data_IF_473430341688
#
_entry.id   IF_473430341688
#
_cell.length_a   1.000
_cell.length_b   1.000
_cell.length_c   1.000
_cell.angle_alpha   90.00
_cell.angle_beta   90.00
_cell.angle_gamma   90.00
#
_symmetry.space_group_name_H-M   'P 1'
#
loop_
_entity.id
_entity.type
_entity.pdbx_description
1 polymer ?
#
# COMPACT_ATOMS: atom_id res chain seq x y z
N UNK A 1 -3.75 -19.61 4.44
CA UNK A 1 -3.01 -19.04 3.29
C UNK A 1 -3.64 -18.21 2.28
N UNK A 2 -3.75 -16.89 2.63
CA UNK A 2 -4.37 -16.47 1.45
C UNK A 2 -3.55 -16.11 0.34
N UNK A 3 -3.90 -16.54 -1.51
CA UNK A 3 -3.64 -16.97 -2.61
C UNK A 3 -4.15 -15.37 -3.05
N UNK A 4 -2.91 -14.40 -2.83
CA UNK A 4 -2.66 -13.17 -3.64
C UNK A 4 -2.77 -13.33 -4.84
N UNK A 5 -4.72 -13.54 -5.51
CA UNK A 5 -4.58 -13.75 -7.09
C UNK A 5 -3.87 -12.76 -8.18
N UNK A 6 -2.86 -12.87 -8.89
CA UNK A 6 -1.96 -12.69 -9.48
C UNK A 6 -2.68 -11.15 -10.55
N UNK A 7 -4.28 -11.56 -10.88
CA UNK A 7 -5.57 -10.56 -11.52
C UNK A 7 -5.07 -9.31 -10.52
N UNK A 8 -5.21 -9.05 -9.25
CA UNK A 8 -5.21 -8.29 -8.13
C UNK A 8 -3.88 -7.12 -8.36
N UNK A 9 -2.62 -8.05 -8.71
CA UNK A 9 -1.46 -6.86 -9.03
C UNK A 9 -1.69 -6.70 -10.42
N UNK A 10 -2.15 -7.19 -11.20
CA UNK A 10 -2.22 -6.76 -12.61
C UNK A 10 -3.29 -5.26 -12.76
N UNK A 11 -4.24 -5.45 -12.21
CA UNK A 11 -5.35 -4.42 -12.21
C UNK A 11 -4.61 -3.10 -11.32
N UNK A 12 -3.77 -3.23 -10.59
CA UNK A 12 -3.36 -2.05 -9.50
C UNK A 12 -2.28 -1.18 -10.46
N UNK A 13 -1.29 -2.16 -10.94
CA UNK A 13 -0.57 -1.78 -12.21
C UNK A 13 -1.14 -0.93 -13.50
N UNK A 14 -1.69 -1.51 -13.74
CA UNK A 14 -2.81 -0.64 -15.08
C UNK A 14 -3.29 1.10 -14.74
N UNK A 15 -3.59 0.97 -13.57
CA UNK A 15 -3.71 2.37 -12.94
C UNK A 15 -2.81 3.61 -12.50
N UNK A 16 -1.60 2.82 -12.44
CA UNK A 16 -0.09 3.53 -12.23
C UNK A 16 0.03 4.07 -13.40
N UNK A 17 -0.18 3.45 -14.56
CA UNK A 17 0.53 3.57 -15.75
C UNK A 17 0.06 4.92 -16.57
N UNK A 18 -1.52 5.12 -16.15
CA UNK A 18 -1.97 5.74 -16.94
C UNK A 18 -1.39 7.52 -16.69
N UNK A 19 -0.93 7.81 -15.17
CA UNK A 19 -0.90 9.45 -14.50
C UNK A 19 0.63 9.90 -15.43
N UNK A 20 1.15 8.86 -16.19
CA UNK A 20 2.30 9.62 -16.66
C UNK A 20 2.26 10.41 -18.09
N UNK A 21 1.21 10.91 -18.39
CA UNK A 21 1.34 11.88 -19.77
C UNK A 21 0.90 13.08 -19.55
N UNK A 22 1.95 14.24 -19.76
CA UNK A 22 2.13 15.62 -19.86
C UNK A 22 2.72 16.04 -18.65
N UNK A 23 3.59 16.47 -18.51
CA UNK A 23 4.77 17.19 -18.52
C UNK A 23 5.28 17.77 -19.74
N UNK A 24 4.78 18.89 -19.98
CA UNK A 24 5.39 19.53 -21.03
C UNK A 24 6.48 20.45 -20.13
N UNK A 25 7.58 20.59 -20.85
CA UNK A 25 8.25 21.40 -20.41
C UNK A 25 8.51 23.01 -20.59
N UNK A 26 8.14 23.74 -19.77
CA UNK A 26 8.20 25.22 -19.97
C UNK A 26 9.43 25.53 -18.70
N UNK A 27 9.65 26.52 -19.36
CA UNK A 27 11.56 26.41 -18.39
C UNK A 27 10.56 27.98 -17.55
N UNK A 28 11.98 27.30 -16.56
CA UNK A 28 12.70 28.81 -15.58
C UNK A 28 11.74 29.62 -14.59
N UNK A 29 12.06 28.59 -13.26
CA UNK A 29 12.54 29.29 -11.87
C UNK A 29 12.15 27.85 -10.73
N UNK A 30 13.85 27.68 -10.25
CA UNK A 30 13.77 26.63 -9.46
C UNK A 30 12.42 27.24 -8.26
N UNK A 31 11.99 26.35 -7.16
CA UNK A 31 11.28 26.91 -6.23
C UNK A 31 11.92 26.76 -5.12
N UNK A 32 12.01 27.69 -4.17
CA UNK A 32 13.04 27.16 -3.38
C UNK A 32 12.16 26.26 -2.50
N UNK A 33 12.75 24.88 -2.13
CA UNK A 33 11.91 23.74 -1.92
C UNK A 33 12.19 24.00 -0.31
N UNK A 34 11.05 23.87 0.18
CA UNK A 34 10.78 24.14 1.71
C UNK A 34 11.06 22.89 2.10
N UNK A 35 12.65 22.95 2.72
CA UNK A 35 12.96 21.35 3.03
C UNK A 35 12.58 20.53 4.17
N UNK A 36 11.59 21.36 4.92
CA UNK A 36 10.91 20.55 6.16
C UNK A 36 9.88 19.30 5.74
N UNK A 37 9.46 19.19 4.34
CA UNK A 37 8.42 18.82 4.47
C UNK A 37 8.91 17.33 3.67
N UNK A 38 9.51 17.65 2.74
CA UNK A 38 10.41 16.15 2.30
C UNK A 38 11.21 15.75 3.37
N UNK A 39 11.58 16.51 4.06
CA UNK A 39 12.97 15.39 4.83
C UNK A 39 11.79 14.46 5.81
N UNK A 40 10.62 15.44 6.21
CA UNK A 40 9.49 14.25 6.93
C UNK A 40 8.79 13.39 6.44
N UNK A 41 8.74 13.33 5.01
CA UNK A 41 8.02 12.17 4.21
C UNK A 41 9.11 10.87 3.77
N UNK A 42 10.30 11.71 3.98
CA UNK A 42 11.32 10.68 3.60
C UNK A 42 11.75 10.11 5.08
N UNK A 43 11.95 10.60 5.85
CA UNK A 43 12.03 10.00 7.43
C UNK A 43 10.98 8.77 7.86
N UNK A 44 9.63 9.17 7.45
CA UNK A 44 8.31 7.59 7.48
C UNK A 44 8.25 7.12 6.46
N UNK A 45 8.73 7.05 5.46
CA UNK A 45 9.16 6.10 4.65
C UNK A 45 10.42 5.02 4.85
N UNK A 46 11.54 5.89 5.45
CA UNK A 46 12.85 5.10 5.99
C UNK A 46 12.22 4.33 6.88
N UNK A 47 11.50 5.13 7.98
CA UNK A 47 10.99 3.86 9.07
C UNK A 47 10.09 2.98 9.03
N UNK A 48 9.15 3.18 7.94
CA UNK A 48 8.72 2.08 7.48
C UNK A 48 9.08 0.78 6.98
N UNK A 49 10.04 1.21 5.94
CA UNK A 49 11.20 0.30 5.08
C UNK A 49 11.92 -0.42 6.21
N UNK A 50 12.75 0.31 7.33
CA UNK A 50 12.95 -0.64 8.96
C UNK A 50 12.00 -1.66 9.54
N UNK A 51 10.88 -1.22 9.45
CA UNK A 51 10.41 -1.65 10.31
C UNK A 51 9.39 -3.15 9.36
N UNK A 52 9.08 -2.86 8.26
CA UNK A 52 8.47 -4.22 7.52
C UNK A 52 9.32 -5.07 6.23
N UNK A 53 10.83 -4.49 6.26
CA UNK A 53 11.93 -4.82 5.06
C UNK A 53 11.86 -6.69 5.66
N UNK A 54 11.98 -7.04 6.68
CA UNK A 54 11.94 -8.34 6.91
C UNK A 54 10.54 -9.29 6.16
N UNK A 55 9.27 -8.65 6.52
CA UNK A 55 8.27 -9.17 6.36
C UNK A 55 8.05 -9.57 4.54
N UNK A 56 8.62 -8.06 3.68
CA UNK A 56 8.76 -8.18 2.51
C UNK A 56 9.57 -9.03 1.69
N UNK A 57 10.70 -9.23 2.67
CA UNK A 57 11.67 -10.04 1.87
C UNK A 57 11.22 -12.01 2.23
N UNK A 58 10.17 -12.17 3.02
CA UNK A 58 9.82 -13.33 3.50
C UNK A 58 8.73 -13.56 2.41
N UNK A 59 7.92 -12.53 2.14
CA UNK A 59 6.89 -12.76 0.64
C UNK A 59 7.87 -13.26 -0.18
N UNK A 60 9.38 -12.33 -0.69
CA UNK A 60 9.60 -12.20 -1.44
C UNK A 60 10.59 -13.61 -2.16
N UNK A 61 10.82 -14.47 -0.83
CA UNK A 61 11.21 -15.92 -0.48
C UNK A 61 9.99 -17.17 -1.21
N UNK A 62 9.02 -17.00 -0.66
CA UNK A 62 7.70 -17.31 -0.62
C UNK A 62 7.47 -17.49 -2.19
N UNK A 63 6.72 -16.07 -2.62
CA UNK A 63 5.91 -15.91 -3.90
C UNK A 63 6.57 -15.39 -4.94
N UNK A 64 7.80 -15.05 -4.88
CA UNK A 64 8.79 -14.28 -5.83
C UNK A 64 8.67 -13.28 -6.08
N UNK A 65 7.77 -12.07 -5.50
CA UNK A 65 7.58 -10.86 -4.98
C UNK A 65 8.82 -9.90 -4.52
N UNK A 66 9.03 -9.27 -5.69
CA UNK A 66 10.32 -8.24 -4.82
C UNK A 66 10.20 -7.44 -3.55
N UNK A 67 11.02 -7.18 -2.92
CA UNK A 67 11.01 -6.94 -1.43
C UNK A 67 10.63 -5.00 -1.78
N UNK A 68 11.36 -4.74 -2.79
CA UNK A 68 10.97 -3.36 -3.00
C UNK A 68 10.02 -3.11 -3.56
N UNK A 69 9.27 -4.16 -4.54
CA UNK A 69 8.09 -3.55 -4.99
C UNK A 69 7.04 -3.65 -3.48
N UNK A 70 6.59 -4.35 -3.04
CA UNK A 70 6.28 -4.95 -1.67
C UNK A 70 6.50 -3.35 -0.95
N UNK A 71 7.61 -2.43 -0.14
CA UNK A 71 7.71 -1.56 0.01
C UNK A 71 6.95 -0.88 -0.26
N UNK A 72 7.43 -0.55 -1.55
CA UNK A 72 7.12 0.87 -2.06
C UNK A 72 5.39 0.89 -2.17
N UNK A 73 4.84 -0.19 -2.76
CA UNK A 73 3.22 -0.20 -2.79
C UNK A 73 3.14 -0.21 -0.79
N UNK A 74 3.31 -0.91 -0.06
CA UNK A 74 2.89 -0.51 1.21
C UNK A 74 3.16 1.27 1.54
N UNK A 75 4.12 1.33 1.17
CA UNK A 75 4.88 3.11 1.80
C UNK A 75 3.36 3.97 0.93
N UNK A 76 3.00 3.86 -0.90
CA UNK A 76 2.08 4.32 -0.99
C UNK A 76 0.76 4.31 -0.47
N UNK A 77 0.16 2.96 -0.19
CA UNK A 77 -1.02 2.76 0.10
C UNK A 77 -1.47 2.83 1.18
N UNK A 78 -0.58 3.33 2.36
CA UNK A 78 -0.99 3.17 3.48
C UNK A 78 -0.40 4.52 3.87
N UNK A 79 0.17 5.14 3.12
CA UNK A 79 1.19 6.82 3.39
C UNK A 79 2.29 6.56 5.01
N UNK A 80 2.65 5.20 4.29
CA UNK A 80 3.91 4.62 5.08
C UNK A 80 3.34 4.43 6.59
N UNK A 81 2.35 3.66 6.23
CA UNK A 81 1.70 2.79 7.41
C UNK A 81 0.51 3.54 8.65
N UNK A 82 0.42 5.05 8.08
CA UNK A 82 -0.29 6.03 8.98
C UNK A 82 -1.50 5.97 9.15
N UNK A 83 -2.35 5.65 7.67
CA UNK A 83 -3.59 5.15 7.15
C UNK A 83 -4.15 4.87 8.43
N UNK A 84 -5.47 4.86 8.88
CA UNK A 84 -6.22 4.08 9.99
C UNK A 84 -6.51 3.13 9.59
N UNK A 85 -6.53 2.00 8.45
CA UNK A 85 -6.54 1.06 7.69
C UNK A 85 -5.56 -0.11 8.12
N UNK A 86 -4.21 0.50 7.96
CA UNK A 86 -2.77 -0.38 8.22
C UNK A 86 -2.71 0.14 10.07
N UNK A 87 -3.24 1.20 10.53
CA UNK A 87 -2.97 1.07 11.75
C UNK A 87 -3.77 -0.15 12.42
N UNK A 88 -5.42 0.20 12.61
CA UNK A 88 -6.11 -0.74 13.02
C UNK A 88 -6.88 -2.31 12.45
N UNK A 89 -6.20 -2.23 11.23
CA UNK A 89 -6.35 -3.54 10.83
C UNK A 89 -5.23 -4.21 10.11
N UNK A 90 -3.97 -4.27 10.14
CA UNK A 90 -2.59 -4.68 9.26
C UNK A 90 -3.04 -4.62 7.93
N UNK A 91 -3.59 -3.55 7.13
CA UNK A 91 -3.87 -3.49 6.11
C UNK A 91 -3.39 -2.78 5.45
N UNK A 92 -1.91 -3.00 4.89
CA UNK A 92 -1.41 -1.61 4.11
C UNK A 92 -1.64 -1.78 2.77
N UNK A 93 -2.52 -2.71 2.12
CA UNK A 93 -2.93 -2.34 0.47
C UNK A 93 -4.41 -2.37 0.65
N UNK A 94 -5.05 -1.79 0.80
CA UNK A 94 -6.40 -1.59 1.58
C UNK A 94 -7.33 -2.72 0.53
N UNK A 95 -6.81 -3.84 0.90
CA UNK A 95 -7.35 -5.33 0.18
C UNK A 95 -8.89 -5.73 0.59
N UNK A 96 -9.93 -5.48 -0.08
CA UNK A 96 -11.62 -5.39 0.37
C UNK A 96 -11.81 -6.75 0.92
N UNK A 97 -12.66 -6.51 1.29
CA UNK A 97 -13.26 -7.92 2.06
C UNK A 97 -14.13 -8.51 1.09
N UNK A 98 -13.84 -9.90 0.35
CA UNK A 98 -14.25 -10.31 0.00
C UNK A 98 -15.75 -11.19 0.04
N UNK A 99 -16.63 -11.81 -0.62
CA UNK A 99 -17.35 -12.91 0.02
C UNK A 99 -17.00 -14.01 0.29
N UNK A 100 -15.52 -14.61 -0.33
CA UNK A 100 -14.93 -15.52 0.32
C UNK A 100 -14.29 -15.35 1.84
N UNK A 101 -13.94 -14.52 2.08
CA UNK A 101 -13.20 -13.53 2.87
C UNK A 101 -14.23 -13.99 4.36
N UNK A 102 -15.11 -13.19 4.11
CA UNK A 102 -16.41 -13.65 5.60
C UNK A 102 -17.15 -14.29 5.74
N UNK A 103 -17.71 -15.16 4.23
CA UNK A 103 -17.39 -17.05 4.73
C UNK A 103 -16.36 -17.82 5.56
N UNK A 104 -15.61 -17.99 5.50
CA UNK A 104 -14.27 -18.10 6.52
C UNK A 104 -14.35 -17.43 7.42
N UNK A 105 -15.23 -16.66 8.03
CA UNK A 105 -15.08 -15.87 9.12
C UNK A 105 -13.79 -14.91 9.26
N UNK A 106 -13.30 -14.30 8.10
CA UNK A 106 -12.42 -13.24 8.35
C UNK A 106 -12.86 -12.18 8.59
N UNK A 107 -11.86 -11.29 10.07
CA UNK A 107 -12.54 -9.99 10.26
C UNK A 107 -12.19 -8.71 9.16
N UNK A 108 -13.39 -8.06 9.17
CA UNK A 108 -12.91 -6.45 8.52
C UNK A 108 -13.21 -5.43 9.39
N UNK A 109 -13.02 -4.03 8.51
CA UNK A 109 -13.61 -2.89 9.22
C UNK A 109 -13.99 -2.46 7.85
N UNK A 110 -14.95 -1.29 8.51
CA UNK A 110 -15.81 -0.63 7.47
C UNK A 110 -15.09 1.45 7.14
N UNK A 111 -15.55 1.16 5.67
CA UNK A 111 -14.59 2.69 5.73
C UNK A 111 -15.49 2.77 4.15
N UNK A 112 -15.13 4.53 4.24
CA UNK A 112 -16.09 4.74 2.71
C UNK A 112 -14.98 4.63 1.81
N UNK A 113 -15.09 4.51 0.21
CA UNK A 113 -13.84 4.57 -0.56
C UNK A 113 -14.77 5.02 -1.77
N UNK A 114 -14.76 4.34 -2.86
CA UNK A 114 -15.28 4.65 -3.94
C UNK A 114 -17.12 4.24 -3.60
N UNK A 115 -17.97 3.09 -2.71
CA UNK A 115 -18.54 3.67 -2.26
C UNK A 115 -18.73 3.61 -0.22
N UNK A 116 -19.74 4.16 -0.23
CA UNK A 116 -20.05 4.19 1.64
C UNK A 116 -20.02 2.91 1.94
N UNK A 117 -19.66 2.16 3.16
CA UNK A 117 -19.95 0.89 4.23
C UNK A 117 -19.15 -0.08 3.35
N UNK A 118 -17.79 0.73 2.80
CA UNK A 118 -16.78 -0.68 1.96
C UNK A 118 -16.49 -1.33 2.97
N UNK A 119 -16.19 -2.98 2.63
CA UNK A 119 -15.76 -3.69 3.93
C UNK A 119 -13.65 -4.10 3.49
N UNK A 120 -13.31 -3.84 4.14
CA UNK A 120 -11.71 -3.80 4.10
C UNK A 120 -11.48 -4.97 5.10
N UNK A 121 -10.21 -5.94 4.73
CA UNK A 121 -9.63 -7.33 5.32
C UNK A 121 -8.94 -6.39 6.39
N UNK A 122 -9.43 -6.99 7.78
CA UNK A 122 -8.73 -7.08 9.22
C UNK A 122 -7.62 -8.20 9.15
N UNK A 123 -6.54 -7.92 9.30
CA UNK A 123 -5.61 -9.36 9.41
C UNK A 123 -4.98 -8.90 11.18
N UNK A 124 -4.59 -10.36 11.17
CA UNK A 124 -4.31 -10.20 13.27
C UNK A 124 -2.76 -9.88 12.68
N UNK A 125 -1.44 -10.09 11.86
CA UNK A 125 -0.75 -9.39 11.82
C UNK A 125 -0.62 -9.31 10.63
N UNK A 126 0.70 -7.94 10.10
CA UNK A 126 0.95 -7.45 8.47
C UNK A 126 1.70 -8.98 7.60
N UNK A 127 2.17 -10.05 8.47
CA UNK A 127 2.38 -10.89 7.72
C UNK A 127 1.22 -11.83 6.71
N UNK A 128 0.27 -11.62 7.67
CA UNK A 128 -0.64 -12.82 7.02
C UNK A 128 -1.53 -12.16 5.72
#
# INVERSE_FOLDING_TARGET
>A
MVIIDRRIITGLFLLLFMATQSYAIGGTKSPKLHNTSVSRTMSKASEYVDQYKEAAMEQMRRYGIPASITLAQGILESGSGQSELSRKGNNHFGIKATSSWLENGGSYLVYADDKPNEKFCQYASVAD
#
